data_IF_936463677942
#
_entry.id   IF_936463677942
#
_cell.length_a   1.000
_cell.length_b   1.000
_cell.length_c   1.000
_cell.angle_alpha   90.00
_cell.angle_beta   90.00
_cell.angle_gamma   90.00
#
_symmetry.space_group_name_H-M   'P 1'
#
loop_
_entity.id
_entity.type
_entity.pdbx_description
1 polymer ?
#
# COMPACT_ATOMS: atom_id res chain seq x y z
N UNK A 1 10.75 19.35 -0.47
CA UNK A 1 9.75 19.73 -1.23
C UNK A 1 8.59 18.70 0.24
N UNK A 2 7.65 19.46 -0.04
CA UNK A 2 6.64 18.46 0.91
C UNK A 2 6.57 17.13 0.33
N UNK A 3 6.90 15.74 1.04
CA UNK A 3 6.84 15.11 0.40
C UNK A 3 5.38 13.94 0.63
N UNK A 4 4.79 14.53 1.67
CA UNK A 4 3.37 14.14 1.59
C UNK A 4 2.29 14.37 0.75
N UNK A 5 2.99 15.65 0.13
CA UNK A 5 2.15 16.51 -1.13
C UNK A 5 2.49 15.67 -2.63
N UNK A 6 3.47 14.80 -2.54
CA UNK A 6 4.08 14.22 -3.87
C UNK A 6 3.17 12.51 -3.77
N UNK A 7 3.76 12.27 -2.57
CA UNK A 7 3.13 11.28 -2.43
C UNK A 7 0.84 10.87 -2.73
N UNK A 8 0.40 12.20 -2.43
CA UNK A 8 -0.94 12.52 -2.31
C UNK A 8 -0.95 12.30 -3.87
N UNK A 9 -0.33 13.02 -4.45
CA UNK A 9 -0.72 13.28 -6.20
C UNK A 9 -0.53 12.00 -6.85
N UNK A 10 0.57 11.27 -6.61
CA UNK A 10 0.45 9.52 -6.88
C UNK A 10 -0.97 8.95 -6.52
N UNK A 11 -0.88 8.95 -5.58
CA UNK A 11 -2.30 7.81 -5.08
C UNK A 11 -3.52 8.92 -6.09
N UNK A 12 -4.12 10.15 -5.59
CA UNK A 12 -4.93 10.61 -6.50
C UNK A 12 -4.81 9.61 -8.21
N UNK A 13 -3.49 10.25 -9.11
CA UNK A 13 -3.65 9.87 -10.42
C UNK A 13 -3.70 8.30 -10.37
N UNK A 14 -3.08 7.46 -9.31
CA UNK A 14 -3.58 6.06 -9.68
C UNK A 14 -5.03 5.78 -9.47
N UNK A 15 -5.47 6.14 -8.32
CA UNK A 15 -7.48 5.77 -8.54
C UNK A 15 -8.13 6.49 -9.52
N UNK A 16 -7.95 7.90 -10.24
CA UNK A 16 -8.24 8.16 -11.47
C UNK A 16 -8.02 7.45 -12.32
N UNK A 17 -6.77 5.82 -12.30
CA UNK A 17 -6.60 5.23 -13.45
C UNK A 17 -5.50 6.30 -14.65
N UNK A 18 -4.54 7.30 -14.07
CA UNK A 18 -4.00 8.39 -14.92
C UNK A 18 -2.68 8.58 -14.52
N UNK A 19 -2.15 7.38 -14.30
CA UNK A 19 -0.56 7.45 -13.45
C UNK A 19 0.30 7.66 -14.44
N UNK A 20 -0.18 7.75 -15.82
CA UNK A 20 1.18 8.31 -16.88
C UNK A 20 1.37 9.31 -16.98
N UNK A 21 0.30 10.20 -16.21
CA UNK A 21 1.32 11.75 -15.83
C UNK A 21 2.10 12.18 -15.21
N UNK A 22 2.04 11.33 -13.53
CA UNK A 22 3.18 11.82 -12.89
C UNK A 22 4.25 10.26 -12.78
N UNK A 23 4.30 9.41 -13.52
CA UNK A 23 5.35 8.30 -13.90
C UNK A 23 6.89 9.25 -13.87
N UNK A 24 6.94 10.27 -15.10
CA UNK A 24 8.19 11.02 -15.26
C UNK A 24 8.53 11.71 -13.85
N UNK A 25 7.79 12.42 -13.34
CA UNK A 25 8.14 13.32 -12.03
C UNK A 25 9.23 12.11 -11.01
N UNK A 26 7.88 11.06 -10.87
CA UNK A 26 8.68 9.92 -10.07
C UNK A 26 10.01 9.97 -9.88
N UNK A 27 10.28 8.83 -11.73
CA UNK A 27 11.22 8.77 -12.01
C UNK A 27 12.83 9.72 -11.76
N UNK A 28 12.01 11.31 -12.26
CA UNK A 28 13.11 12.22 -11.72
C UNK A 28 13.68 12.30 -10.35
N UNK A 29 12.98 12.13 -9.54
CA UNK A 29 12.83 11.99 -8.21
C UNK A 29 13.69 10.92 -7.77
N UNK A 30 13.74 9.56 -7.98
CA UNK A 30 13.82 8.48 -7.47
C UNK A 30 15.45 8.45 -8.09
N UNK A 31 15.48 8.89 -9.03
CA UNK A 31 16.99 9.18 -10.12
C UNK A 31 17.88 9.74 -9.35
N UNK A 32 17.59 11.11 -8.57
CA UNK A 32 18.33 11.54 -7.73
C UNK A 32 18.13 11.45 -6.09
N UNK A 33 17.70 10.32 -5.56
CA UNK A 33 17.59 10.71 -4.30
C UNK A 33 18.19 10.78 -3.38
N UNK A 34 17.19 12.39 -2.26
CA UNK A 34 17.80 13.03 -1.15
C UNK A 34 18.10 12.22 -0.44
N UNK A 35 19.75 11.92 0.36
CA UNK A 35 19.76 10.84 1.51
C UNK A 35 18.82 11.15 2.94
N UNK A 36 18.88 12.73 3.04
CA UNK A 36 18.03 13.17 4.14
C UNK A 36 16.61 12.61 4.66
N UNK A 37 16.30 11.87 2.84
CA UNK A 37 14.66 11.01 3.32
C UNK A 37 14.80 9.61 4.26
N UNK A 38 15.41 8.93 3.86
CA UNK A 38 16.53 7.69 4.37
C UNK A 38 15.45 6.82 3.79
N UNK A 39 14.43 6.30 4.45
CA UNK A 39 13.57 4.83 3.87
C UNK A 39 12.15 5.58 2.89
N UNK A 40 11.89 6.99 3.19
CA UNK A 40 11.15 7.61 2.04
C UNK A 40 11.40 7.57 0.57
N UNK A 41 12.67 7.14 0.44
CA UNK A 41 13.79 7.04 -0.88
C UNK A 41 12.81 5.87 -1.36
N UNK A 42 12.90 4.51 -0.64
CA UNK A 42 12.17 2.81 -1.00
C UNK A 42 11.04 3.20 -1.19
N UNK A 43 10.00 3.49 -0.44
CA UNK A 43 8.59 4.16 -0.69
C UNK A 43 8.10 4.51 -1.47
N UNK A 44 8.94 5.50 -2.23
CA UNK A 44 8.63 6.45 -3.50
C UNK A 44 8.96 5.82 -4.24
N UNK A 45 10.13 4.75 -4.61
CA UNK A 45 9.95 3.64 -5.15
C UNK A 45 8.74 2.20 -5.67
N UNK A 46 8.34 1.95 -4.32
CA UNK A 46 6.95 1.34 -4.57
C UNK A 46 5.60 2.02 -5.34
N UNK A 47 5.68 3.31 -4.74
CA UNK A 47 4.89 3.66 -5.53
C UNK A 47 4.75 4.26 -6.66
N UNK A 48 6.14 4.50 -7.19
CA UNK A 48 6.18 4.34 -8.92
C UNK A 48 6.17 2.80 -9.21
N UNK A 49 6.65 1.72 -8.71
CA UNK A 49 6.31 0.51 -9.30
C UNK A 49 4.71 0.74 -9.36
N UNK A 50 4.00 0.79 -8.03
CA UNK A 50 2.22 0.65 -8.17
C UNK A 50 1.97 1.50 -9.67
N UNK A 51 2.61 2.65 -9.71
CA UNK A 51 1.60 3.62 -10.74
C UNK A 51 2.27 2.95 -12.39
N UNK A 52 3.15 2.56 -12.62
CA UNK A 52 4.05 1.51 -13.59
C UNK A 52 2.86 0.29 -13.72
N UNK A 53 2.97 -0.47 -12.51
CA UNK A 53 1.81 -1.43 -12.85
C UNK A 53 0.45 -1.03 -13.46
N UNK A 54 -0.32 0.10 -12.80
CA UNK A 54 -1.61 0.62 -12.73
C UNK A 54 -1.08 1.07 -14.72
N UNK A 55 -0.23 1.76 -14.92
CA UNK A 55 -0.33 2.35 -16.77
C UNK A 55 0.44 0.74 -17.18
N UNK A 56 0.63 -0.33 -17.25
CA UNK A 56 0.71 -1.62 -17.86
C UNK A 56 1.86 -1.89 -18.27
N UNK A 57 3.21 -1.05 -18.04
CA UNK A 57 4.28 -1.34 -17.73
C UNK A 57 4.94 -2.09 -16.65
N UNK A 58 3.92 -3.36 -16.55
CA UNK A 58 4.93 -4.55 -15.32
C UNK A 58 6.42 -4.82 -15.43
N UNK A 59 6.90 -4.51 -16.73
CA UNK A 59 8.70 -4.86 -16.87
C UNK A 59 8.98 -3.89 -15.58
N UNK A 60 8.56 -2.18 -16.18
CA UNK A 60 9.54 -1.62 -15.19
C UNK A 60 8.69 -1.25 -13.46
N UNK A 61 7.58 -1.65 -13.45
CA UNK A 61 6.95 -2.15 -12.06
C UNK A 61 7.82 -3.28 -11.19
N UNK A 62 8.05 -4.32 -11.94
CA UNK A 62 9.14 -5.09 -11.27
C UNK A 62 10.29 -4.50 -10.63
N UNK A 63 10.75 -3.98 -11.89
CA UNK A 63 12.25 -3.28 -11.71
C UNK A 63 12.04 -2.16 -10.69
N UNK A 64 11.45 -1.01 -10.15
CA UNK A 64 10.87 -0.02 -9.28
C UNK A 64 10.91 -0.74 -8.03
N UNK A 65 10.08 -2.44 -7.84
CA UNK A 65 9.63 -2.93 -6.96
C UNK A 65 10.97 -3.83 -5.65
N UNK A 66 12.03 -4.09 -7.19
CA UNK A 66 13.41 -4.89 -6.95
C UNK A 66 14.24 -3.72 -6.12
N UNK A 67 13.78 -2.63 -6.73
CA UNK A 67 14.90 -1.23 -5.99
C UNK A 67 14.17 -0.98 -4.68
N UNK A 68 12.98 -0.36 -4.60
CA UNK A 68 12.47 -0.45 -3.48
C UNK A 68 12.61 -1.38 -2.22
N UNK A 69 13.00 -2.71 -2.12
CA UNK A 69 12.89 -4.02 -1.76
C UNK A 69 14.70 -3.91 -1.34
N UNK A 70 15.56 -3.43 -2.01
CA UNK A 70 17.47 -4.10 -1.65
C UNK A 70 17.10 -1.91 -0.71
N UNK A 71 16.23 -1.26 -1.17
CA UNK A 71 16.81 0.40 -0.33
C UNK A 71 15.96 0.36 0.98
N UNK A 72 14.92 -0.56 1.33
CA UNK A 72 14.15 -0.67 2.69
C UNK A 72 14.54 -1.95 3.69
N UNK A 73 15.10 -3.24 3.10
CA UNK A 73 15.37 -3.83 3.85
C UNK A 73 16.87 -3.48 5.16
N UNK A 74 17.92 -2.53 4.30
CA UNK A 74 18.56 -2.41 5.32
C UNK A 74 18.32 -1.49 6.30
N UNK A 75 16.92 -0.62 6.12
CA UNK A 75 16.54 0.57 7.45
C UNK A 75 15.93 -0.19 8.24
N UNK A 76 15.57 -1.49 7.80
CA UNK A 76 14.33 -2.19 8.56
C UNK A 76 15.48 -3.27 9.82
N UNK A 77 16.50 -3.54 9.48
CA UNK A 77 17.46 -4.46 10.10
C UNK A 77 17.64 -2.91 11.46
N UNK A 78 17.92 -1.56 10.82
CA UNK A 78 18.14 -0.73 11.90
C UNK A 78 16.93 -0.43 12.75
N UNK A 79 15.94 -0.25 12.42
CA UNK A 79 14.41 0.04 13.00
C UNK A 79 13.80 -1.14 12.94
N UNK A 80 13.80 -2.55 13.54
CA UNK A 80 12.98 -3.80 13.28
C UNK A 80 11.76 -3.42 13.47
N UNK A 81 11.34 -2.41 14.67
CA UNK A 81 9.43 -1.97 15.02
C UNK A 81 8.97 -0.39 14.13
N UNK A 82 9.73 -0.29 13.36
CA UNK A 82 9.02 0.62 12.30
C UNK A 82 8.21 0.18 11.29
N UNK A 83 6.80 0.22 11.87
CA UNK A 83 5.80 -0.23 10.90
C UNK A 83 5.24 0.44 9.80
N UNK A 84 5.91 1.43 9.22
CA UNK A 84 5.33 2.11 8.05
C UNK A 84 6.11 1.07 7.28
N UNK A 85 7.67 1.15 7.84
CA UNK A 85 8.85 0.74 6.76
C UNK A 85 8.38 -1.30 6.83
N UNK A 86 7.97 -1.93 7.30
CA UNK A 86 6.96 -3.17 7.29
C UNK A 86 6.30 -3.38 6.88
N UNK A 87 5.45 -2.29 6.51
CA UNK A 87 4.40 -2.01 5.52
C UNK A 87 4.35 -1.76 4.39
N UNK A 88 5.68 -0.93 3.81
CA UNK A 88 6.34 -0.71 2.51
C UNK A 88 6.75 -2.09 2.01
N UNK A 89 7.80 -2.51 2.87
CA UNK A 89 8.20 -3.93 2.48
C UNK A 89 6.82 -4.74 2.40
N UNK A 90 5.71 -4.96 3.02
CA UNK A 90 4.66 -6.14 2.67
C UNK A 90 4.02 -6.11 1.14
N UNK A 91 3.83 -4.67 1.17
CA UNK A 91 3.74 -3.90 -0.66
C UNK A 91 3.84 -4.21 -1.25
N UNK A 92 5.34 -4.20 -1.16
CA UNK A 92 6.68 -4.32 -2.44
C UNK A 92 6.68 -5.56 -2.78
N UNK A 93 7.01 -6.60 -1.68
CA UNK A 93 6.84 -7.80 -1.69
C UNK A 93 5.81 -8.49 -2.40
N UNK A 94 4.72 -8.12 -2.17
CA UNK A 94 3.20 -8.00 -2.53
C UNK A 94 3.35 -7.73 -4.20
N UNK A 95 4.00 -6.56 -4.72
CA UNK A 95 4.50 -6.05 -6.15
C UNK A 95 5.11 -7.20 -6.82
N UNK A 96 6.46 -7.51 -6.10
CA UNK A 96 7.23 -8.65 -6.58
C UNK A 96 6.55 -10.34 -6.32
N UNK A 97 5.22 -10.41 -5.76
CA UNK A 97 4.15 -12.01 -6.35
C UNK A 97 5.69 -12.54 -5.52
N UNK A 98 6.13 -12.25 -3.89
CA UNK A 98 6.08 -12.95 -2.89
C UNK A 98 5.62 -12.82 -1.55
N UNK A 99 4.03 -13.95 -1.94
CA UNK A 99 3.32 -13.73 -1.25
C UNK A 99 3.23 -13.98 0.44
N UNK A 100 4.64 -14.88 0.31
CA UNK A 100 4.84 -15.83 1.80
C UNK A 100 5.45 -14.45 2.57
N UNK A 101 6.42 -13.73 2.09
CA UNK A 101 7.02 -12.58 2.70
C UNK A 101 6.09 -11.26 2.98
N UNK A 102 5.12 -11.38 2.20
CA UNK A 102 3.92 -10.06 2.41
C UNK A 102 3.31 -10.61 3.35
N UNK A 103 3.00 -11.66 3.38
CA UNK A 103 1.67 -12.11 4.31
C UNK A 103 2.71 -12.37 6.05
N UNK A 104 3.78 -12.46 5.96
CA UNK A 104 4.76 -12.46 7.51
C UNK A 104 4.50 -11.38 8.09
N UNK A 105 4.78 -10.15 6.94
CA UNK A 105 5.13 -8.66 7.13
C UNK A 105 3.90 -8.26 7.71
N UNK A 106 2.91 -8.68 7.59
CA UNK A 106 1.60 -8.42 7.79
C UNK A 106 0.70 -9.03 8.99
N UNK A 107 1.12 -9.81 9.24
CA UNK A 107 0.99 -10.85 10.29
C UNK A 107 1.79 -10.25 11.71
N UNK A 108 3.58 -9.99 11.60
CA UNK A 108 3.94 -9.15 12.26
C UNK A 108 3.44 -7.96 12.92
N UNK A 109 3.02 -7.08 12.27
CA UNK A 109 2.61 -5.79 12.54
C UNK A 109 1.58 -5.97 13.45
N UNK A 110 0.54 -7.01 12.72
CA UNK A 110 -0.95 -7.04 13.61
C UNK A 110 -0.70 -7.38 14.65
N UNK A 111 0.28 -7.89 15.16
CA UNK A 111 0.76 -9.15 16.48
C UNK A 111 1.29 -8.18 17.35
N UNK A 112 1.80 -6.99 17.14
CA UNK A 112 2.69 -5.93 17.43
C UNK A 112 1.81 -4.52 17.73
N UNK A 113 1.06 -4.21 16.82
CA UNK A 113 -0.34 -3.47 16.98
C UNK A 113 -1.53 -4.05 16.89
N UNK A 114 -2.09 -4.41 17.91
CA UNK A 114 -3.52 -4.80 17.83
C UNK A 114 -4.37 -3.60 17.97
N UNK A 115 -5.19 -3.83 17.22
CA UNK A 115 -6.47 -2.46 16.79
C UNK A 115 -6.97 -2.33 17.89
N UNK A 116 -7.15 -3.39 18.57
CA UNK A 116 -8.10 -2.91 20.35
C UNK A 116 -7.25 -1.78 21.10
N UNK A 117 -5.86 -1.91 20.97
CA UNK A 117 -5.20 -1.60 21.98
C UNK A 117 -4.92 0.25 21.65
N UNK A 118 -5.03 0.38 20.54
CA UNK A 118 -4.69 1.68 19.62
C UNK A 118 -5.03 1.54 17.89
N UNK A 119 -6.48 2.60 17.93
CA UNK A 119 -6.93 2.13 16.62
C UNK A 119 -6.58 2.75 15.68
N UNK A 120 -5.70 3.80 16.20
CA UNK A 120 -5.06 4.84 14.31
C UNK A 120 -3.74 3.94 14.34
N UNK A 121 -2.95 3.74 15.09
CA UNK A 121 -1.64 2.88 14.63
C UNK A 121 -2.23 1.25 13.86
N UNK A 122 -3.20 0.75 14.55
CA UNK A 122 -3.51 -0.54 14.65
C UNK A 122 -4.37 -0.73 13.32
N UNK A 123 -4.91 0.03 12.81
CA UNK A 123 -5.67 0.41 11.43
C UNK A 123 -5.00 -0.13 10.17
N UNK A 124 -3.61 0.90 9.80
CA UNK A 124 -2.33 0.54 9.15
C UNK A 124 -2.18 -0.88 8.60
N UNK A 125 -1.58 -1.83 9.43
CA UNK A 125 -1.51 -3.60 9.00
C UNK A 125 -2.38 -4.03 8.54
N UNK A 126 -4.22 -3.92 8.88
CA UNK A 126 -5.03 -4.39 8.58
C UNK A 126 -5.53 -3.86 7.41
N UNK A 127 -5.33 -2.91 6.69
CA UNK A 127 -5.22 -1.89 5.53
C UNK A 127 -4.27 -2.74 4.47
N UNK A 128 -3.06 -2.87 4.86
CA UNK A 128 -2.01 -3.55 4.33
C UNK A 128 -2.55 -4.88 4.29
N UNK A 129 -2.82 -6.11 5.29
CA UNK A 129 -3.42 -7.17 5.01
C UNK A 129 -4.35 -7.21 4.02
N UNK A 130 -5.22 -6.45 3.94
CA UNK A 130 -6.43 -6.27 2.96
C UNK A 130 -5.88 -6.31 1.24
N UNK A 131 -5.12 -5.50 0.98
CA UNK A 131 -4.30 -5.50 -0.12
C UNK A 131 -3.78 -6.39 -0.52
N UNK A 132 -2.61 -6.98 0.69
CA UNK A 132 -1.83 -7.89 0.26
C UNK A 132 -2.46 -9.23 -0.34
N UNK A 133 -3.78 -9.60 0.75
CA UNK A 133 -4.47 -10.94 0.21
C UNK A 133 -5.19 -10.49 -0.50
N UNK A 134 -5.94 -9.21 -1.24
CA UNK A 134 -6.53 -9.09 -2.47
C UNK A 134 -5.60 -9.97 -3.62
N UNK A 135 -4.42 -9.25 -3.67
CA UNK A 135 -3.62 -9.38 -4.98
C UNK A 135 -3.19 -10.27 -4.74
N UNK A 136 -2.91 -11.28 -3.77
CA UNK A 136 -2.72 -12.90 -3.64
C UNK A 136 -3.29 -13.76 -3.38
N UNK A 137 -4.85 -13.43 -4.40
CA UNK A 137 -6.11 -14.50 -4.70
C UNK A 137 -6.71 -14.68 -3.36
N UNK A 138 -6.35 -14.29 -2.43
CA UNK A 138 -7.10 -14.40 -0.68
C UNK A 138 -8.28 -13.91 -0.54
N UNK A 139 -9.23 -13.86 -1.43
CA UNK A 139 -10.55 -13.07 -0.96
C UNK A 139 -11.37 -13.07 0.45
N UNK A 140 -10.92 -14.37 1.15
CA UNK A 140 -11.80 -14.19 2.83
C UNK A 140 -11.15 -13.38 3.70
N UNK A 141 -9.40 -13.62 3.50
CA UNK A 141 -8.99 -12.86 4.90
C UNK A 141 -8.73 -11.31 4.51
N UNK A 142 -9.21 -10.90 2.38
CA UNK A 142 -8.92 -9.60 2.35
C UNK A 142 -10.46 -9.14 2.78
N UNK A 143 -11.54 -9.70 2.67
CA UNK A 143 -12.56 -9.31 2.84
C UNK A 143 -12.63 -9.05 4.11
N UNK A 144 -12.57 -9.75 5.08
CA UNK A 144 -12.91 -9.95 6.78
C UNK A 144 -12.02 -8.68 6.83
N UNK A 145 -10.70 -8.39 6.60
CA UNK A 145 -9.91 -7.46 6.99
C UNK A 145 -10.73 -5.87 6.97
N UNK A 146 -11.18 -5.89 5.14
CA UNK A 146 -12.13 -4.73 5.17
C UNK A 146 -13.22 -4.39 5.30
N UNK A 147 -14.08 -5.29 6.45
CA UNK A 147 -15.44 -5.79 7.03
C UNK A 147 -15.10 -4.96 8.07
N UNK A 148 -13.74 -5.33 9.01
CA UNK A 148 -13.64 -4.54 10.38
C UNK A 148 -13.23 -3.05 10.24
N UNK A 149 -12.31 -2.59 9.29
CA UNK A 149 -12.03 -1.63 9.02
C UNK A 149 -12.93 -0.59 8.65
N UNK A 150 -13.68 -0.78 7.83
CA UNK A 150 -15.05 -0.10 7.05
C UNK A 150 -16.07 -0.20 8.76
N UNK A 151 -16.03 -1.11 9.72
CA UNK A 151 -16.76 -0.89 10.86
C UNK A 151 -16.21 -0.22 12.10
N UNK A 152 -15.19 0.07 11.76
CA UNK A 152 -13.97 1.34 12.61
C UNK A 152 -13.78 2.56 12.29
N UNK A 153 -13.93 3.79 12.50
CA UNK A 153 -13.61 4.99 12.27
C UNK A 153 -12.61 5.22 12.52
N UNK A 154 -11.86 4.88 11.90
CA UNK A 154 -9.88 5.15 11.92
C UNK A 154 -9.45 5.11 10.62
N UNK A 155 -8.33 5.96 10.63
CA UNK A 155 -7.26 6.66 9.59
C UNK A 155 -6.44 5.71 8.93
N UNK A 156 -7.00 5.71 7.25
CA UNK A 156 -6.06 4.73 6.57
C UNK A 156 -4.41 5.26 5.95
N UNK A 157 -4.04 4.31 5.07
CA UNK A 157 -2.84 4.37 5.24
C UNK A 157 -1.85 4.15 3.42
N UNK A 158 -2.75 4.74 2.69
CA UNK A 158 -2.35 5.10 1.05
C UNK A 158 -1.81 6.26 1.31
N UNK A 159 -2.19 7.62 2.37
CA UNK A 159 -1.31 8.52 2.51
C UNK A 159 -1.55 9.17 3.88
N UNK A 160 -0.74 9.41 4.46
CA UNK A 160 -1.42 10.00 6.20
C UNK A 160 -2.45 10.20 6.13
N UNK A 161 -3.24 9.90 6.84
CA UNK A 161 -4.96 10.50 7.32
C UNK A 161 -5.75 10.22 5.55
N UNK A 162 -5.78 9.35 5.06
CA UNK A 162 -6.41 8.97 4.35
C UNK A 162 -7.52 7.53 4.52
N UNK A 163 -8.45 7.81 5.15
CA UNK A 163 -9.66 6.66 5.85
C UNK A 163 -10.11 5.89 4.57
N UNK A 164 -9.89 4.73 4.97
CA UNK A 164 -10.41 3.83 3.66
C UNK A 164 -12.40 3.84 4.05
N UNK A 165 -12.61 4.20 2.87
CA UNK A 165 -14.13 4.40 2.69
C UNK A 165 -14.79 3.53 1.73
N UNK A 166 -15.69 3.20 1.43
CA UNK A 166 -16.74 2.47 0.45
C UNK A 166 -16.10 3.05 -0.81
N UNK A 167 -16.52 4.61 -1.49
CA UNK A 167 -15.74 5.00 -1.95
C UNK A 167 -14.62 4.87 -2.89
N UNK A 168 -13.25 4.86 -1.88
CA UNK A 168 -12.02 4.11 -1.80
C UNK A 168 -11.93 3.12 -2.46
N UNK A 169 -12.97 2.10 -1.68
CA UNK A 169 -13.11 0.72 -2.58
C UNK A 169 -13.03 0.60 -3.87
N UNK A 170 -14.21 0.74 -4.38
CA UNK A 170 -14.47 1.56 -5.86
C UNK A 170 -13.16 2.48 -6.74
N UNK A 171 -12.60 2.73 -5.69
CA UNK A 171 -11.70 3.66 -7.26
C UNK A 171 -10.07 2.80 -7.24
N UNK A 172 -9.76 1.76 -6.14
CA UNK A 172 -8.29 1.73 -5.60
C UNK A 172 -8.15 0.38 -6.58
N UNK A 173 -7.07 0.25 -7.34
CA UNK A 173 -6.40 -1.00 -7.71
C UNK A 173 -6.45 -1.97 -7.23
N UNK A 174 -5.84 -1.72 -6.08
CA UNK A 174 -5.09 -2.93 -4.87
C UNK A 174 -6.47 -3.85 -5.28
N UNK A 175 -7.80 -3.64 -4.91
CA UNK A 175 -9.24 -4.02 -4.98
C UNK A 175 -10.00 -4.54 -6.21
N UNK A 176 -8.81 -4.38 -7.30
CA UNK A 176 -9.77 -4.96 -8.47
C UNK A 176 -9.56 -6.60 -8.47
N UNK A 177 -8.74 -7.69 -7.83
CA UNK A 177 -9.36 -8.74 -8.16
C UNK A 177 -10.27 -9.26 -7.35
N UNK A 178 -10.80 -8.66 -6.36
CA UNK A 178 -12.30 -8.94 -5.51
C UNK A 178 -13.57 -8.48 -5.98
N UNK A 179 -13.43 -7.53 -7.44
CA UNK A 179 -14.78 -6.97 -8.10
C UNK A 179 -15.79 -7.49 -8.33
N UNK A 180 -15.21 -8.68 -8.39
CA UNK A 180 -16.29 -9.58 -8.77
C UNK A 180 -17.48 -10.52 -7.63
N UNK A 181 -16.50 -10.03 -6.47
CA UNK A 181 -17.13 -10.94 -5.40
C UNK A 181 -18.21 -10.24 -4.69
N UNK A 182 -19.13 -10.62 -4.36
CA UNK A 182 -20.42 -10.04 -4.00
C UNK A 182 -20.28 -9.33 -2.57
N UNK A 183 -20.06 -9.73 -1.86
CA UNK A 183 -19.20 -9.54 -0.44
C UNK A 183 -18.33 -7.65 -0.67
N UNK A 184 -17.73 -8.09 -1.42
CA UNK A 184 -17.12 -7.13 -1.70
C UNK A 184 -17.61 -6.16 -2.51
N UNK A 185 -18.70 -6.30 -3.19
CA UNK A 185 -19.51 -5.18 -4.02
C UNK A 185 -20.31 -4.71 -2.91
N UNK A 186 -21.02 -5.44 -2.11
CA UNK A 186 -21.65 -4.74 -0.53
C UNK A 186 -21.07 -3.49 0.08
N UNK A 187 -19.89 -4.25 0.07
CA UNK A 187 -18.64 -3.13 1.30
C UNK A 187 -18.80 -1.69 0.49
N UNK A 188 -18.31 -1.89 -0.81
CA UNK A 188 -18.21 -0.59 -1.99
C UNK A 188 -19.34 0.46 -2.11
N UNK A 189 -20.64 -0.38 -1.82
CA UNK A 189 -21.80 0.00 -2.33
C UNK A 189 -22.78 0.51 -0.89
N UNK A 190 -21.85 0.23 0.38
CA UNK A 190 -22.74 1.12 1.28
C UNK A 190 -22.14 2.59 1.59
N UNK A 191 -23.44 3.40 1.54
CA UNK A 191 -23.16 5.49 1.75
C UNK A 191 -22.67 5.35 2.88
N UNK A 192 -21.74 6.67 2.81
CA UNK A 192 -21.42 6.60 4.43
C UNK A 192 -22.76 7.15 4.90
#
# INVERSE_FOLDING_TARGET
MDDTTLETQVCQAILERRPAQIIPRLKEIVANPDPALGYFNGELRFYLGWAQEVAGDHAAAQESWRQARSELEPFLKEQPENYQLIGDLALTNMGLGDKATALALTERTMAANPVEKDALSGARPIETLARVAAQMGEPDPAIAALERLLSTPCSGALAENISLTPALLRLDPMFDPLRNDPRFENLASTAP
#
